data_IF_800141420757
#
_entry.id   IF_800141420757
#
_cell.length_a   1.000
_cell.length_b   1.000
_cell.length_c   1.000
_cell.angle_alpha   90.00
_cell.angle_beta   90.00
_cell.angle_gamma   90.00
#
_symmetry.space_group_name_H-M   'P 1'
#
loop_
_entity.id
_entity.type
_entity.pdbx_description
1 polymer ?
#
# COMPACT_ATOMS: atom_id res chain seq x y z
N UNK A 1 -48.37 2.38 48.95
CA UNK A 1 -48.88 3.07 47.38
C UNK A 1 -47.24 2.38 46.91
N UNK A 2 -47.27 1.39 46.24
CA UNK A 2 -46.18 1.30 45.53
C UNK A 2 -45.89 2.12 43.98
N UNK A 3 -45.01 2.05 43.79
CA UNK A 3 -44.27 3.33 42.73
C UNK A 3 -44.21 2.64 41.50
N UNK A 4 -45.13 3.47 40.17
CA UNK A 4 -44.87 2.59 39.21
C UNK A 4 -43.47 2.33 38.37
N UNK A 5 -43.57 1.43 37.68
CA UNK A 5 -42.43 1.16 36.87
C UNK A 5 -42.58 1.91 35.70
N UNK A 6 -41.19 2.69 35.53
CA UNK A 6 -41.68 3.70 33.75
C UNK A 6 -41.41 2.41 33.10
N UNK A 7 -42.68 2.67 31.77
CA UNK A 7 -42.74 1.85 30.44
C UNK A 7 -41.33 1.32 29.64
N UNK A 8 -40.70 0.90 30.06
CA UNK A 8 -39.91 0.37 28.34
C UNK A 8 -40.39 -0.18 27.29
N UNK A 9 -40.87 1.07 26.57
CA UNK A 9 -42.21 1.01 25.25
C UNK A 9 -41.66 2.16 24.77
N UNK A 10 -41.03 2.66 23.81
CA UNK A 10 -40.86 3.62 22.95
C UNK A 10 -39.94 3.54 22.37
N UNK A 11 -39.59 2.99 20.45
CA UNK A 11 -38.81 3.43 19.63
C UNK A 11 -38.04 4.90 19.69
N UNK A 12 -37.28 4.90 20.40
CA UNK A 12 -37.08 6.38 20.98
C UNK A 12 -36.46 6.85 19.21
N UNK A 13 -37.12 7.72 18.55
CA UNK A 13 -36.88 8.62 17.07
C UNK A 13 -35.22 9.26 17.78
N UNK A 14 -34.09 9.05 16.91
CA UNK A 14 -32.94 9.45 16.79
C UNK A 14 -33.26 10.97 17.81
N UNK A 15 -33.18 10.98 18.31
CA UNK A 15 -33.17 12.34 19.64
C UNK A 15 -31.88 13.36 18.75
N UNK A 16 -31.72 14.49 18.48
CA UNK A 16 -30.99 15.49 17.97
C UNK A 16 -30.07 15.49 19.19
N UNK A 17 -28.76 15.22 18.71
CA UNK A 17 -27.70 14.81 19.73
C UNK A 17 -26.80 16.26 19.98
N UNK A 18 -26.89 16.86 20.88
CA UNK A 18 -26.08 18.13 21.23
C UNK A 18 -24.71 17.75 21.19
N UNK A 19 -24.07 18.72 20.49
CA UNK A 19 -22.26 18.59 20.20
C UNK A 19 -21.64 18.15 20.99
N UNK A 20 -21.70 18.75 22.44
CA UNK A 20 -21.30 19.12 23.53
C UNK A 20 -21.45 17.90 24.32
N UNK A 21 -22.36 17.08 24.55
CA UNK A 21 -23.06 16.05 25.14
C UNK A 21 -22.06 15.22 25.16
N UNK A 22 -22.02 14.27 26.41
CA UNK A 22 -21.42 13.01 26.60
C UNK A 22 -21.58 12.02 25.55
N UNK A 23 -23.00 11.70 24.56
CA UNK A 23 -23.55 10.96 23.94
C UNK A 23 -22.51 11.28 22.31
N UNK A 24 -22.32 12.40 21.97
CA UNK A 24 -21.51 13.10 21.45
C UNK A 24 -20.35 12.13 20.97
N UNK A 25 -19.88 12.93 22.24
CA UNK A 25 -18.50 12.49 23.07
C UNK A 25 -18.05 10.98 22.67
N UNK A 26 -19.03 10.13 22.89
CA UNK A 26 -18.71 8.57 23.20
C UNK A 26 -19.43 8.23 21.06
N UNK A 27 -19.82 8.87 20.61
CA UNK A 27 -20.44 8.49 19.00
C UNK A 27 -18.50 8.97 18.35
N UNK A 28 -18.08 10.44 18.59
CA UNK A 28 -17.09 10.47 17.89
C UNK A 28 -16.00 9.55 18.38
N UNK A 29 -15.63 9.06 19.56
CA UNK A 29 -14.22 8.44 19.96
C UNK A 29 -14.76 6.78 19.57
N UNK A 30 -15.80 6.44 19.17
CA UNK A 30 -16.29 5.33 18.61
C UNK A 30 -16.06 5.39 16.89
N UNK A 31 -16.26 6.39 16.43
CA UNK A 31 -15.97 6.76 15.18
C UNK A 31 -14.18 6.76 14.59
N UNK A 32 -13.71 7.58 15.34
CA UNK A 32 -11.93 7.82 15.66
C UNK A 32 -11.59 6.14 15.80
N UNK A 33 -12.00 5.50 16.34
CA UNK A 33 -11.59 4.07 16.79
C UNK A 33 -11.70 3.30 15.33
N UNK A 34 -12.64 3.37 15.03
CA UNK A 34 -12.99 2.15 13.84
C UNK A 34 -12.02 3.66 12.51
N UNK A 35 -12.23 4.90 12.40
CA UNK A 35 -11.28 4.70 11.25
C UNK A 35 -9.57 4.29 11.56
N UNK A 36 -8.97 4.58 12.62
CA UNK A 36 -8.06 3.62 13.30
C UNK A 36 -7.75 2.42 12.70
N UNK A 37 -8.84 1.86 12.86
CA UNK A 37 -8.74 0.33 12.67
C UNK A 37 -8.54 0.58 11.13
N UNK A 38 -9.65 1.28 10.54
CA UNK A 38 -9.48 0.52 8.91
C UNK A 38 -8.33 0.94 7.80
N UNK A 39 -8.14 2.43 8.30
CA UNK A 39 -6.56 2.67 8.02
C UNK A 39 -5.11 1.88 8.60
N UNK A 40 -5.09 1.13 9.89
CA UNK A 40 -4.17 -0.08 9.92
C UNK A 40 -4.46 -1.16 9.02
N UNK A 41 -5.56 -1.43 8.59
CA UNK A 41 -5.97 -2.65 7.42
C UNK A 41 -5.69 -2.03 6.16
N UNK A 42 -5.84 -0.81 5.86
CA UNK A 42 -4.86 -0.91 4.58
C UNK A 42 -3.83 -0.63 4.57
N UNK A 43 -3.28 -0.17 5.27
CA UNK A 43 -1.77 -0.34 5.38
C UNK A 43 -1.25 -1.79 5.24
N UNK A 44 -1.96 -2.56 6.27
CA UNK A 44 -1.17 -3.76 6.55
C UNK A 44 -1.79 -4.39 4.40
N UNK A 45 -2.62 -4.41 4.55
CA UNK A 45 -3.08 -4.58 2.62
C UNK A 45 -2.50 -4.18 1.49
N UNK A 46 -2.12 -2.75 1.69
CA UNK A 46 -1.11 -2.36 0.84
C UNK A 46 0.46 -2.95 0.84
N UNK A 47 1.22 -3.63 1.88
CA UNK A 47 2.00 -4.56 1.79
C UNK A 47 2.02 -5.79 1.44
N UNK A 48 0.60 -6.43 1.84
CA UNK A 48 0.45 -7.32 1.10
C UNK A 48 0.07 -7.80 -0.57
N UNK A 49 -0.09 -6.39 -1.04
CA UNK A 49 -0.46 -6.20 -2.47
C UNK A 49 1.60 -5.62 -2.56
N UNK A 50 2.08 -5.55 -2.54
CA UNK A 50 3.36 -5.29 -2.44
C UNK A 50 4.37 -6.60 -2.66
N UNK A 51 4.20 -7.09 -1.94
CA UNK A 51 4.70 -8.68 -1.57
C UNK A 51 4.13 -9.40 -2.96
N UNK A 52 2.86 -9.57 -3.16
CA UNK A 52 1.81 -10.30 -3.97
C UNK A 52 2.39 -9.60 -5.57
N UNK A 53 2.29 -8.57 -5.82
CA UNK A 53 2.86 -7.96 -6.89
C UNK A 53 4.57 -8.65 -7.20
N UNK A 54 5.33 -8.67 -6.19
CA UNK A 54 6.79 -9.34 -5.96
C UNK A 54 6.52 -10.97 -7.13
N UNK A 55 5.40 -11.37 -6.06
CA UNK A 55 5.63 -12.57 -6.09
C UNK A 55 4.59 -13.05 -7.56
N UNK A 56 3.89 -12.50 -8.20
CA UNK A 56 3.61 -12.09 -9.22
C UNK A 56 4.66 -12.27 -10.26
N UNK A 57 5.27 -11.39 -10.35
CA UNK A 57 6.28 -10.94 -11.44
C UNK A 57 7.54 -12.22 -11.40
N UNK A 58 7.76 -12.91 -10.01
CA UNK A 58 8.42 -14.36 -10.12
C UNK A 58 8.19 -15.39 -10.84
N UNK A 59 6.25 -15.23 -10.48
CA UNK A 59 5.72 -16.35 -11.50
C UNK A 59 5.66 -16.55 -12.31
N UNK A 60 5.82 -15.36 -13.19
CA UNK A 60 5.45 -15.09 -14.68
C UNK A 60 6.62 -15.20 -15.35
N UNK A 61 8.08 -15.12 -14.48
CA UNK A 61 9.03 -15.24 -15.16
C UNK A 61 9.91 -16.57 -14.56
N UNK A 62 9.33 -17.57 -14.20
CA UNK A 62 9.50 -18.74 -13.93
C UNK A 62 9.23 -19.47 -14.62
N UNK A 63 10.18 -20.86 -15.20
CA UNK A 63 9.66 -21.53 -16.37
C UNK A 63 9.39 -22.48 -15.42
N UNK A 64 8.24 -22.95 -15.68
CA UNK A 64 6.69 -23.72 -14.97
C UNK A 64 7.25 -25.69 -15.26
N UNK A 65 8.00 -25.45 -16.11
CA UNK A 65 8.75 -27.12 -16.54
C UNK A 65 9.84 -27.14 -15.96
N UNK A 66 10.44 -26.57 -15.18
CA UNK A 66 12.13 -26.37 -14.32
C UNK A 66 12.25 -26.74 -13.11
N UNK A 67 12.47 -27.60 -12.18
CA UNK A 67 12.11 -28.25 -10.72
C UNK A 67 13.01 -27.59 -10.26
N UNK A 68 14.47 -27.33 -10.37
CA UNK A 68 15.72 -27.01 -9.78
C UNK A 68 16.21 -25.58 -10.51
N UNK A 69 16.53 -24.33 -9.74
CA UNK A 69 17.15 -23.59 -10.31
C UNK A 69 18.27 -23.74 -9.77
N UNK A 70 19.45 -23.23 -10.22
CA UNK A 70 21.25 -23.32 -9.90
C UNK A 70 20.79 -21.90 -9.60
N UNK A 71 22.46 -21.80 -8.50
CA UNK A 71 22.22 -20.31 -7.71
C UNK A 71 22.54 -18.62 -8.78
N UNK A 72 23.22 -19.55 -10.06
CA UNK A 72 23.52 -18.50 -11.36
C UNK A 72 22.36 -18.26 -11.65
N UNK A 73 21.32 -19.02 -12.30
CA UNK A 73 19.88 -18.74 -12.04
C UNK A 73 19.21 -17.89 -11.99
N UNK A 74 19.00 -18.20 -10.44
CA UNK A 74 18.63 -17.47 -9.60
C UNK A 74 18.65 -16.27 -9.55
N UNK A 75 19.98 -15.76 -9.65
CA UNK A 75 20.82 -14.70 -10.03
C UNK A 75 20.45 -13.95 -10.57
N UNK A 76 20.79 -14.22 -11.74
CA UNK A 76 20.05 -13.44 -13.33
C UNK A 76 18.74 -13.37 -13.53
N UNK A 77 17.92 -14.27 -12.47
CA UNK A 77 16.36 -14.00 -12.63
C UNK A 77 16.19 -12.99 -11.72
N UNK A 78 16.95 -12.82 -10.22
CA UNK A 78 16.97 -11.47 -9.65
C UNK A 78 17.64 -9.92 -10.22
N UNK A 79 18.17 -10.27 -11.06
CA UNK A 79 18.73 -8.97 -11.75
C UNK A 79 17.62 -9.05 -12.90
N UNK A 80 17.26 -9.51 -13.70
CA UNK A 80 16.27 -9.22 -14.32
C UNK A 80 14.97 -8.51 -13.61
N UNK A 81 14.70 -9.42 -12.35
CA UNK A 81 13.26 -8.22 -11.71
C UNK A 81 14.12 -6.77 -11.58
N UNK A 82 15.31 -6.53 -10.43
CA UNK A 82 15.65 -5.30 -10.50
C UNK A 82 15.57 -4.47 -12.10
N UNK A 83 15.91 -5.37 -13.02
CA UNK A 83 16.09 -4.35 -14.38
C UNK A 83 14.32 -4.05 -14.46
N UNK A 84 13.44 -4.26 -13.70
CA UNK A 84 11.79 -4.52 -14.44
C UNK A 84 11.81 -2.74 -14.76
N UNK A 85 12.32 -2.14 -14.27
CA UNK A 85 11.69 -0.51 -14.42
C UNK A 85 12.68 0.29 -15.27
N UNK A 86 13.43 -0.49 -16.35
CA UNK A 86 14.52 -0.13 -17.24
C UNK A 86 14.18 0.82 -18.24
N UNK A 87 12.59 0.05 -18.84
CA UNK A 87 11.89 0.85 -20.04
C UNK A 87 11.30 1.92 -19.26
N UNK A 88 10.62 2.07 -18.11
CA UNK A 88 9.84 3.25 -17.71
C UNK A 88 11.09 4.04 -17.82
N UNK A 89 12.23 4.47 -17.00
CA UNK A 89 13.13 4.85 -16.56
C UNK A 89 13.62 5.54 -18.18
N UNK A 90 13.85 4.70 -19.02
CA UNK A 90 14.56 5.09 -20.44
C UNK A 90 13.65 6.31 -20.91
N UNK A 91 11.98 5.29 -20.69
CA UNK A 91 11.13 6.47 -21.17
C UNK A 91 11.01 7.96 -20.72
N UNK A 92 10.74 7.92 -19.18
CA UNK A 92 10.78 9.33 -18.70
C UNK A 92 12.16 9.97 -18.91
N UNK A 93 13.28 9.29 -18.92
CA UNK A 93 14.28 10.18 -19.68
C UNK A 93 14.38 10.74 -21.01
N UNK A 94 14.14 9.54 -22.45
CA UNK A 94 13.54 10.28 -23.13
C UNK A 94 12.60 11.44 -23.60
N UNK A 95 11.48 11.41 -22.62
CA UNK A 95 10.66 12.45 -22.72
C UNK A 95 10.88 13.71 -22.17
N UNK A 96 12.39 13.60 -21.09
CA UNK A 96 12.88 14.99 -20.36
C UNK A 96 13.83 15.05 -21.25
N UNK A 97 14.53 14.27 -22.36
CA UNK A 97 15.09 15.13 -23.13
C UNK A 97 14.90 15.77 -23.91
N UNK A 98 13.73 16.09 -24.60
CA UNK A 98 13.06 16.32 -25.79
C UNK A 98 12.67 17.74 -25.05
N UNK A 99 13.34 19.33 -25.85
CA UNK A 99 14.09 20.26 -25.61
C UNK A 99 12.94 21.06 -25.78
N UNK A 100 12.12 21.81 -24.72
CA UNK A 100 11.25 22.96 -24.83
C UNK A 100 10.92 23.64 -24.04
N UNK A 101 10.17 24.69 -23.80
CA UNK A 101 9.77 25.22 -22.48
C UNK A 101 8.86 24.49 -21.41
N UNK A 102 8.66 23.15 -21.57
CA UNK A 102 8.15 22.62 -20.32
C UNK A 102 9.30 21.95 -19.29
N UNK A 103 8.65 21.97 -18.17
CA UNK A 103 9.20 21.34 -16.55
C UNK A 103 9.34 20.19 -16.70
N UNK A 104 10.36 19.56 -15.74
CA UNK A 104 10.81 17.88 -16.02
C UNK A 104 8.97 17.45 -15.25
N UNK A 105 9.42 16.70 -16.33
CA UNK A 105 8.08 15.35 -16.25
C UNK A 105 8.31 14.45 -15.54
N UNK A 106 7.10 14.04 -14.82
CA UNK A 106 7.47 12.02 -14.01
C UNK A 106 8.48 12.55 -12.84
N UNK A 107 9.06 13.28 -12.64
CA UNK A 107 9.73 13.35 -11.82
C UNK A 107 9.98 12.60 -10.31
N UNK A 108 8.43 12.78 -9.66
CA UNK A 108 8.12 11.96 -8.33
C UNK A 108 8.39 10.44 -8.52
N UNK A 109 7.51 10.14 -10.07
CA UNK A 109 7.58 8.82 -10.34
C UNK A 109 9.09 8.27 -10.46
N UNK A 110 10.03 8.93 -11.45
CA UNK A 110 11.05 8.39 -11.19
C UNK A 110 12.06 8.63 -10.02
N UNK A 111 11.66 9.28 -8.65
CA UNK A 111 12.32 9.69 -8.09
C UNK A 111 12.22 8.09 -7.11
N UNK A 112 10.84 7.80 -6.48
CA UNK A 112 10.41 6.49 -6.34
C UNK A 112 10.45 5.16 -6.95
N UNK A 113 10.95 5.14 -8.18
CA UNK A 113 11.65 3.97 -8.54
C UNK A 113 13.17 3.96 -8.61
N UNK A 114 13.75 4.76 -8.37
CA UNK A 114 15.19 4.93 -8.36
C UNK A 114 15.19 4.70 -6.66
N UNK A 115 14.80 5.20 -5.85
CA UNK A 115 14.71 4.53 -4.46
C UNK A 115 14.20 3.53 -4.34
N UNK A 116 13.24 2.57 -4.82
CA UNK A 116 13.06 0.99 -4.77
C UNK A 116 14.21 0.49 -5.49
N UNK A 117 14.80 0.77 -6.48
CA UNK A 117 16.07 -0.33 -7.04
C UNK A 117 16.96 -0.14 -6.35
N UNK A 118 17.56 1.39 -5.80
CA UNK A 118 18.50 1.27 -4.86
C UNK A 118 18.22 0.55 -3.36
N UNK A 119 16.96 0.41 -2.85
CA UNK A 119 16.86 -0.79 -1.61
C UNK A 119 16.83 -2.16 -1.89
N UNK A 120 16.31 -2.09 -2.93
CA UNK A 120 16.27 -3.89 -3.32
C UNK A 120 17.98 -4.29 -3.59
N UNK A 121 18.77 -3.46 -3.99
CA UNK A 121 20.04 -3.52 -4.51
C UNK A 121 20.95 -3.98 -3.34
N UNK A 122 20.36 -2.69 -2.46
CA UNK A 122 21.75 -2.89 -1.33
C UNK A 122 21.13 -4.10 -0.02
N UNK A 123 19.44 -4.25 -0.16
CA UNK A 123 19.17 -5.95 0.15
C UNK A 123 20.00 -6.76 -0.40
N UNK A 124 19.96 -7.06 -1.88
CA UNK A 124 20.67 -8.33 -2.29
C UNK A 124 22.35 -8.38 -2.04
N UNK A 125 22.47 -7.06 -2.21
CA UNK A 125 24.50 -7.00 -2.07
C UNK A 125 24.97 -7.58 -0.76
N UNK A 126 24.10 -7.27 0.31
CA UNK A 126 23.79 -7.39 1.30
C UNK A 126 23.78 -8.62 2.30
N UNK A 127 22.41 -8.71 2.67
CA UNK A 127 21.74 -10.04 3.75
C UNK A 127 20.61 -10.94 2.84
N UNK A 128 20.13 -10.70 1.56
CA UNK A 128 19.73 -11.18 0.63
C UNK A 128 18.30 -10.60 0.48
N UNK A 129 18.00 -10.57 -0.56
CA UNK A 129 16.38 -9.76 -1.09
C UNK A 129 15.45 -11.46 -0.81
#
# INVERSE_FOLDING_TARGET
QPKLRKTQGGKQEKKVIHPYSRKAAQLAREAHKQEKKENDGVIINMKFILVGEKLEWFQSHLDPSKIEYTKKEAGELIENYMCRFNAELEQIELQNSIKGRQGRQHGSREAVIKQTIERERQLYEGYGI
#
